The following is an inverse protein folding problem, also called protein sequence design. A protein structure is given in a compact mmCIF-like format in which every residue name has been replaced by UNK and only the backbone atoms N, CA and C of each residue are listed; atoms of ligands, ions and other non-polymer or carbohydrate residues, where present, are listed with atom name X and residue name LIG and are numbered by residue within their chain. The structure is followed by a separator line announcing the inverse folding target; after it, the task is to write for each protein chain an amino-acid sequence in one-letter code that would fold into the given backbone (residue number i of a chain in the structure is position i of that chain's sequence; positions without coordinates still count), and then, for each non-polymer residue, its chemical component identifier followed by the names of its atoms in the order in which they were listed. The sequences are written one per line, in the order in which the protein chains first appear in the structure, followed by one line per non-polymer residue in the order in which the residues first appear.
data_IF_256897163184
#
_entry.id   IF_256897163184
#
_cell.length_a   1.000
_cell.length_b   1.000
_cell.length_c   1.000
_cell.angle_alpha   90.00
_cell.angle_beta   90.00
_cell.angle_gamma   90.00
#
_symmetry.space_group_name_H-M   'P 1'
#
loop_
_entity.id
_entity.type
_entity.pdbx_description
1 polymer ?
#
# COMPACT_ATOMS: atom_id res chain seq x y z
N UNK A 1 -9.61 -3.89 18.82
CA UNK A 1 -10.11 -4.36 17.45
C UNK A 1 -10.53 -2.89 16.54
N UNK A 2 -11.24 -2.52 17.15
CA UNK A 2 -11.96 -1.20 16.15
C UNK A 2 -10.69 -0.28 15.57
N UNK A 3 -10.05 0.17 16.71
CA UNK A 3 -8.84 1.02 17.04
C UNK A 3 -8.22 0.63 15.36
N UNK A 4 -7.56 -0.50 15.12
CA UNK A 4 -6.85 -1.17 14.17
C UNK A 4 -7.90 -0.96 12.76
N UNK A 5 -9.32 -1.30 12.61
CA UNK A 5 -10.30 -1.26 11.95
C UNK A 5 -10.15 0.06 10.89
N UNK A 6 -10.34 0.85 12.16
CA UNK A 6 -10.88 2.42 11.78
C UNK A 6 -9.23 3.29 11.42
N UNK A 7 -7.95 2.89 11.78
CA UNK A 7 -7.00 3.40 11.02
C UNK A 7 -6.43 2.42 9.92
N UNK A 8 -6.94 1.10 9.45
CA UNK A 8 -6.43 0.83 8.37
C UNK A 8 -7.63 1.16 6.86
N UNK A 9 -8.65 1.44 7.15
CA UNK A 9 -10.16 1.77 6.71
C UNK A 9 -9.82 3.09 6.07
N UNK A 10 -9.66 3.97 7.03
CA UNK A 10 -9.86 5.43 6.98
C UNK A 10 -8.47 6.69 7.12
N UNK A 11 -9.07 7.84 6.89
CA UNK A 11 -7.75 8.53 7.21
C UNK A 11 -8.67 9.98 7.81
N UNK A 12 -7.23 10.53 8.62
CA UNK A 12 -7.70 11.94 9.40
C UNK A 12 -9.13 12.95 8.95
N UNK A 13 -9.96 13.37 9.20
CA UNK A 13 -11.14 14.39 9.37
C UNK A 13 -12.16 12.89 7.79
N UNK A 14 -12.01 11.81 7.55
CA UNK A 14 -12.99 11.06 6.96
C UNK A 14 -13.89 10.45 8.23
N UNK A 15 -15.20 10.52 7.33
CA UNK A 15 -16.13 9.94 8.45
C UNK A 15 -16.74 8.24 8.60
N UNK A 16 -16.83 8.01 10.05
CA UNK A 16 -17.08 6.63 10.08
C UNK A 16 -18.19 6.73 10.45
N UNK A 17 -18.92 5.52 9.93
CA UNK A 17 -20.60 5.25 10.32
C UNK A 17 -21.03 4.39 10.75
N UNK A 18 -21.72 4.13 11.96
CA UNK A 18 -21.88 3.59 12.75
C UNK A 18 -23.58 3.04 12.98
N UNK A 19 -24.59 2.27 12.39
CA UNK A 19 -26.09 2.28 11.86
C UNK A 19 -26.55 1.73 13.83
N UNK A 20 -25.38 1.18 14.30
CA UNK A 20 -26.11 0.29 15.71
C UNK A 20 -25.11 0.53 16.63
N UNK A 21 -25.08 2.11 16.94
CA UNK A 21 -24.06 2.89 17.93
C UNK A 21 -23.83 2.39 19.48
N UNK A 22 -24.94 2.19 20.28
CA UNK A 22 -24.86 0.93 21.62
C UNK A 22 -23.82 2.51 22.46
N UNK A 23 -23.29 1.61 23.03
CA UNK A 23 -22.95 2.53 23.98
C UNK A 23 -21.44 3.46 23.40
N UNK A 24 -21.58 3.91 21.84
CA UNK A 24 -20.67 4.59 21.77
C UNK A 24 -19.07 4.41 21.07
N UNK A 25 -18.18 3.08 21.30
CA UNK A 25 -17.37 2.64 21.41
C UNK A 25 -16.72 3.01 19.93
N UNK A 26 -17.13 2.63 18.90
CA UNK A 26 -17.20 2.93 17.79
C UNK A 26 -16.11 4.81 17.22
N UNK A 27 -17.60 5.47 17.89
CA UNK A 27 -17.35 6.92 17.85
C UNK A 27 -16.47 7.22 18.22
N UNK A 28 -16.36 6.96 19.99
CA UNK A 28 -15.32 7.05 20.76
C UNK A 28 -13.89 7.14 20.07
N UNK A 29 -13.42 5.75 19.38
CA UNK A 29 -12.56 5.73 19.00
C UNK A 29 -12.25 6.18 17.52
N UNK A 30 -12.96 6.36 16.83
CA UNK A 30 -12.93 7.47 15.69
C UNK A 30 -12.79 8.98 16.28
N UNK A 31 -13.18 9.77 16.84
CA UNK A 31 -12.93 10.99 17.27
C UNK A 31 -11.56 10.58 18.06
N UNK A 32 -11.27 9.97 19.14
CA UNK A 32 -9.78 9.77 19.31
C UNK A 32 -9.17 9.75 18.44
N UNK A 33 -8.70 9.18 17.11
CA UNK A 33 -8.34 8.94 15.82
C UNK A 33 -8.23 10.31 14.33
N UNK A 34 -9.14 11.57 15.34
CA UNK A 34 -9.17 12.34 14.65
C UNK A 34 -10.08 12.45 13.47
N UNK A 35 -11.26 11.19 13.30
CA UNK A 35 -11.83 10.73 12.25
C UNK A 35 -13.55 11.56 12.80
N UNK A 36 -14.24 11.97 12.05
CA UNK A 36 -15.54 12.45 12.28
C UNK A 36 -16.41 11.06 12.36
N UNK A 37 -17.83 11.21 12.64
CA UNK A 37 -18.27 9.90 13.04
C UNK A 37 -19.85 10.45 12.72
N UNK A 38 -20.33 8.96 12.00
CA UNK A 38 -22.28 9.08 12.55
C UNK A 38 -22.73 7.83 13.10
N UNK A 39 -23.27 8.05 14.36
CA UNK A 39 -23.62 6.81 15.36
C UNK A 39 -25.37 7.27 14.76
N UNK A 40 -26.11 5.89 15.04
CA UNK A 40 -27.83 6.29 14.66
C UNK A 40 -27.83 5.07 16.12
N UNK A 41 -28.46 4.93 17.22
CA UNK A 41 -29.41 4.57 18.07
C UNK A 41 -30.77 4.65 18.66
N UNK A 42 -31.23 3.72 18.54
CA UNK A 42 -33.02 3.46 18.81
C UNK A 42 -32.81 3.73 20.55
N UNK A 43 -31.93 3.16 20.96
CA UNK A 43 -32.43 3.34 22.75
C UNK A 43 -31.30 4.70 23.02
N UNK A 44 -32.83 5.42 24.05
CA UNK A 44 -32.39 6.39 24.47
C UNK A 44 -31.35 6.52 25.58
N UNK A 45 -31.55 5.66 26.43
CA UNK A 45 -30.12 5.28 27.55
C UNK A 45 -28.78 4.78 27.22
N UNK A 46 -29.05 3.93 25.71
CA UNK A 46 -27.51 3.88 25.08
C UNK A 46 -26.92 5.27 24.66
N UNK A 47 -28.16 6.01 23.65
CA UNK A 47 -27.46 7.06 23.44
C UNK A 47 -26.63 8.39 24.46
N UNK A 48 -27.52 8.69 25.31
CA UNK A 48 -27.14 9.16 26.19
C UNK A 48 -25.73 8.88 26.82
N UNK A 49 -25.67 7.41 27.37
CA UNK A 49 -24.31 7.02 27.45
C UNK A 49 -23.20 7.36 26.54
N UNK A 50 -23.54 7.26 25.26
CA UNK A 50 -22.54 7.59 24.45
C UNK A 50 -22.43 8.87 24.15
N UNK A 51 -23.29 9.85 24.51
CA UNK A 51 -22.90 11.49 24.64
C UNK A 51 -22.20 11.58 25.73
N UNK A 52 -22.23 11.11 26.64
CA UNK A 52 -21.30 11.36 27.62
C UNK A 52 -19.80 10.46 27.61
N UNK A 53 -19.86 9.31 26.85
CA UNK A 53 -18.41 8.94 26.78
C UNK A 53 -17.68 9.97 25.53
N UNK A 54 -18.83 10.64 24.77
CA UNK A 54 -18.13 11.10 23.51
C UNK A 54 -17.50 12.60 23.90
N UNK A 55 -18.28 13.01 24.85
CA UNK A 55 -17.56 14.32 25.45
C UNK A 55 -16.60 14.02 26.22
N UNK A 56 -16.37 12.78 27.18
CA UNK A 56 -14.63 12.24 27.49
C UNK A 56 -13.84 12.43 26.88
N UNK A 57 -14.18 12.35 25.34
CA UNK A 57 -13.03 11.71 24.36
C UNK A 57 -11.78 13.11 24.13
N UNK A 58 -10.61 12.90 23.86
CA UNK A 58 -10.18 14.05 23.62
C UNK A 58 -9.42 13.08 22.29
N UNK A 59 -9.40 14.46 21.13
CA UNK A 59 -8.76 13.70 20.32
C UNK A 59 -6.73 13.61 20.26
N UNK A 60 -6.48 13.05 19.72
CA UNK A 60 -4.62 12.56 19.88
C UNK A 60 -4.30 13.36 19.39
N UNK A 61 -3.02 14.14 19.76
CA UNK A 61 -2.73 15.76 19.43
C UNK A 61 -1.88 14.99 17.92
N UNK A 62 -1.72 13.31 17.88
CA UNK A 62 -0.94 12.78 16.48
C UNK A 62 -1.53 12.59 15.80
N UNK A 63 -2.83 12.74 16.01
CA UNK A 63 -3.98 12.03 14.66
C UNK A 63 -3.84 11.96 13.41
N UNK A 64 -3.13 13.24 12.98
CA UNK A 64 -2.66 13.63 11.86
C UNK A 64 -1.52 12.47 11.51
N UNK A 65 -0.41 12.58 12.37
CA UNK A 65 0.57 11.24 12.07
C UNK A 65 0.12 9.67 12.04
N UNK A 66 -1.19 9.59 12.04
CA UNK A 66 -1.67 8.31 12.14
C UNK A 66 -2.63 8.20 10.92
N UNK A 67 -2.03 8.99 10.17
CA UNK A 67 -2.56 8.83 8.57
C UNK A 67 -1.56 7.25 7.85
N UNK A 68 -2.42 6.29 7.69
CA UNK A 68 -1.41 5.18 6.70
C UNK A 68 -1.80 5.90 5.24
N UNK A 69 -0.58 5.75 4.19
CA UNK A 69 -0.73 6.16 3.12
C UNK A 69 -1.66 5.23 2.68
N UNK A 70 -2.29 6.08 1.78
CA UNK A 70 -3.09 5.39 0.75
C UNK A 70 -2.59 4.45 -0.18
N UNK A 71 -3.10 3.11 -0.10
CA UNK A 71 -2.37 2.30 -1.54
C UNK A 71 -2.77 2.86 -2.88
N UNK A 72 -4.16 3.73 -3.07
CA UNK A 72 -4.39 4.70 -3.82
C UNK A 72 -3.55 5.68 -4.51
N UNK A 73 -2.84 6.24 -3.64
CA UNK A 73 -2.35 7.91 -3.35
C UNK A 73 -0.25 7.49 -3.49
N UNK A 74 -0.72 6.26 -3.64
CA UNK A 74 1.08 5.56 -3.97
C UNK A 74 1.14 5.41 -5.75
N UNK A 75 2.45 6.62 -6.05
CA UNK A 75 2.53 6.07 -7.22
C UNK A 75 2.71 4.76 -8.27
N UNK A 76 1.89 4.02 -9.18
CA UNK A 76 2.05 3.23 -9.93
C UNK A 76 3.14 3.36 -10.74
N UNK A 77 4.80 2.37 -10.47
CA UNK A 77 5.75 2.84 -11.58
C UNK A 77 5.48 1.29 -11.80
N UNK A 78 5.32 1.41 -13.50
CA UNK A 78 4.90 0.15 -13.91
C UNK A 78 7.01 -0.20 -14.25
N UNK A 79 6.55 -1.69 -13.98
CA UNK A 79 8.51 -2.53 -14.57
C UNK A 79 8.92 -2.05 -15.44
N UNK A 80 8.38 -1.81 -16.62
CA UNK A 80 9.33 -1.05 -17.79
C UNK A 80 9.95 0.34 -17.51
N UNK A 81 9.25 1.06 -16.56
CA UNK A 81 9.92 2.25 -16.01
C UNK A 81 11.40 2.21 -15.02
N UNK A 82 11.29 1.21 -14.67
CA UNK A 82 12.72 0.63 -13.51
C UNK A 82 14.00 0.25 -14.65
N UNK A 83 13.26 -0.50 -15.73
CA UNK A 83 14.29 -0.63 -16.60
C UNK A 83 15.07 0.28 -17.39
N UNK A 84 14.08 1.39 -18.53
CA UNK A 84 14.40 2.41 -18.89
C UNK A 84 15.12 3.57 -17.99
N UNK A 85 14.88 3.34 -16.69
CA UNK A 85 15.49 4.32 -15.75
C UNK A 85 16.84 3.54 -15.66
N UNK A 86 17.39 2.57 -15.87
CA UNK A 86 18.67 1.44 -15.84
C UNK A 86 18.61 1.26 -14.44
N UNK A 87 17.48 1.44 -13.08
CA UNK A 87 17.50 0.83 -12.11
C UNK A 87 17.68 -0.80 -11.61
N UNK A 88 16.72 -1.63 -12.94
CA UNK A 88 16.71 -2.67 -12.96
C UNK A 88 17.55 -3.21 -14.64
N UNK A 89 18.56 -3.35 -15.09
CA UNK A 89 19.31 -3.14 -16.24
C UNK A 89 18.56 -4.53 -17.02
N UNK A 90 18.67 -4.16 -18.89
CA UNK A 90 18.38 -4.91 -19.29
C UNK A 90 19.02 -5.96 -19.35
N UNK A 91 18.75 -7.12 -19.79
CA UNK A 91 19.56 -8.11 -19.56
C UNK A 91 20.25 -8.82 -18.29
N UNK A 92 19.62 -7.93 -17.26
CA UNK A 92 19.76 -8.73 -15.91
C UNK A 92 18.97 -9.70 -15.12
N UNK A 93 19.73 -10.40 -14.79
CA UNK A 93 18.58 -11.92 -14.08
C UNK A 93 17.34 -11.65 -12.97
N UNK A 94 16.53 -11.76 -12.95
CA UNK A 94 15.86 -11.97 -11.77
C UNK A 94 15.45 -13.23 -11.10
N UNK A 95 15.29 -13.59 -9.90
CA UNK A 95 15.26 -14.91 -9.36
C UNK A 95 14.05 -15.17 -8.07
N UNK A 96 13.79 -15.86 -7.94
CA UNK A 96 13.11 -15.90 -6.85
C UNK A 96 13.55 -16.52 -5.33
N UNK A 97 12.97 -16.08 -4.10
CA UNK A 97 13.64 -16.07 -3.08
C UNK A 97 15.04 -17.53 -3.01
N UNK A 98 14.88 -18.29 -3.33
CA UNK A 98 15.36 -20.13 -3.52
C UNK A 98 15.80 -20.02 -4.45
N UNK A 99 16.03 -19.16 -5.50
CA UNK A 99 16.94 -19.47 -6.87
C UNK A 99 16.28 -20.47 -7.26
N UNK A 100 15.37 -20.96 -7.42
CA UNK A 100 14.56 -21.90 -8.58
C UNK A 100 14.50 -21.62 -9.84
N UNK A 101 14.43 -20.51 -9.97
CA UNK A 101 14.17 -19.87 -11.04
C UNK A 101 14.77 -18.24 -11.36
N UNK A 102 15.32 -18.28 -12.79
CA UNK A 102 16.25 -17.50 -13.32
C UNK A 102 14.94 -16.94 -14.60
N UNK A 103 14.90 -15.44 -14.49
CA UNK A 103 14.23 -14.70 -15.54
C UNK A 103 14.63 -13.76 -16.18
N UNK A 104 15.15 -13.85 -17.44
CA UNK A 104 16.10 -12.28 -18.10
C UNK A 104 14.95 -11.29 -18.46
N UNK A 105 15.56 -10.55 -18.03
CA UNK A 105 14.80 -8.95 -17.98
C UNK A 105 14.85 -8.74 -19.55
N UNK A 106 14.04 -8.16 -20.58
CA UNK A 106 13.97 -7.89 -22.05
C UNK A 106 13.98 -6.13 -21.51
N UNK A 107 14.47 -5.67 -22.73
CA UNK A 107 14.74 -3.78 -23.04
C UNK A 107 12.91 -3.55 -23.11
N UNK A 108 12.44 -4.29 -23.32
CA UNK A 108 10.08 -3.31 -23.23
C UNK A 108 10.03 -3.99 -21.81
N UNK A 109 10.83 -4.25 -20.76
CA UNK A 109 10.25 -4.25 -19.62
C UNK A 109 9.12 -6.04 -19.02
N UNK A 110 9.81 -6.59 -20.51
CA UNK A 110 9.14 -8.32 -20.23
C UNK A 110 10.17 -8.90 -19.16
N UNK A 111 9.39 -10.34 -18.94
CA UNK A 111 10.61 -11.27 -18.26
C UNK A 111 10.97 -12.63 -19.43
N UNK A 112 11.76 -13.33 -19.60
CA UNK A 112 11.78 -14.65 -20.02
C UNK A 112 12.44 -15.55 -19.03
N UNK A 113 11.62 -16.96 -19.36
CA UNK A 113 12.76 -17.79 -18.02
C UNK A 113 11.96 -19.24 -18.98
N UNK A 114 12.69 -19.60 -19.49
CA UNK A 114 12.66 -21.10 -20.48
C UNK A 114 11.30 -20.16 -21.85
N UNK A 115 10.23 -21.11 -21.74
CA UNK A 115 8.87 -20.64 -22.53
C UNK A 115 7.64 -19.53 -21.97
N UNK A 116 8.51 -19.40 -20.84
CA UNK A 116 7.32 -18.27 -20.18
C UNK A 116 7.87 -16.80 -20.53
N UNK A 117 7.04 -16.16 -21.19
CA UNK A 117 7.28 -14.79 -21.37
C UNK A 117 5.87 -13.93 -21.41
N UNK A 118 6.26 -12.88 -20.43
CA UNK A 118 5.56 -11.53 -20.38
C UNK A 118 5.94 -10.71 -19.14
N UNK A 119 5.06 -10.39 -18.43
CA UNK A 119 5.11 -9.27 -17.77
C UNK A 119 5.62 -10.01 -16.05
N UNK A 120 6.41 -9.20 -15.01
CA UNK A 120 6.64 -9.85 -14.00
C UNK A 120 5.42 -10.83 -13.03
N UNK A 121 4.29 -10.13 -13.58
CA UNK A 121 3.21 -10.87 -12.60
C UNK A 121 2.99 -11.96 -13.42
N UNK A 122 2.80 -12.75 -15.03
CA UNK A 122 2.80 -13.58 -15.23
C UNK A 122 3.84 -14.55 -15.06
N UNK A 123 4.48 -14.02 -15.97
CA UNK A 123 5.92 -15.11 -15.69
C UNK A 123 6.02 -15.90 -14.29
N UNK A 124 5.81 -15.04 -12.83
CA UNK A 124 5.65 -15.53 -11.83
C UNK A 124 3.95 -16.54 -11.46
N UNK A 125 3.15 -16.08 -12.20
CA UNK A 125 2.34 -16.89 -12.27
C UNK A 125 2.56 -18.38 -12.90
N UNK A 126 2.84 -18.14 -13.96
CA UNK A 126 3.41 -19.57 -15.33
C UNK A 126 4.34 -20.48 -14.26
N UNK A 127 5.14 -19.81 -13.46
CA UNK A 127 6.40 -20.32 -12.98
C UNK A 127 5.49 -21.17 -11.91
N UNK A 128 4.75 -20.79 -11.34
CA UNK A 128 4.03 -21.28 -10.44
C UNK A 128 2.99 -22.62 -10.04
N UNK A 129 2.32 -22.50 -11.52
CA UNK A 129 1.17 -22.95 -11.85
C UNK A 129 -0.06 -21.97 -11.06
N UNK A 130 -0.23 -21.36 -11.05
CA UNK A 130 -0.85 -20.24 -10.17
C UNK A 130 -1.30 -19.68 -10.94
N UNK A 131 -2.75 -19.27 -10.40
CA UNK A 131 -4.15 -18.17 -11.27
C UNK A 131 -3.17 -17.18 -11.08
N UNK A 132 -2.64 -16.16 -10.04
CA UNK A 132 -1.89 -14.75 -10.26
C UNK A 132 -0.83 -14.89 -9.42
N UNK A 133 0.25 -14.01 -9.75
CA UNK A 133 1.15 -13.86 -8.71
C UNK A 133 1.55 -12.25 -8.35
N UNK A 134 2.07 -11.99 -7.36
CA UNK A 134 2.37 -10.44 -7.52
C UNK A 134 3.96 -10.57 -7.79
N UNK A 135 4.30 -9.71 -8.93
CA UNK A 135 5.57 -10.14 -9.43
C UNK A 135 6.59 -9.43 -8.67
N UNK A 136 5.90 -8.04 -7.68
CA UNK A 136 6.67 -7.03 -7.11
C UNK A 136 7.86 -8.22 -5.95
N UNK A 137 6.63 -8.57 -5.19
CA UNK A 137 7.64 -9.74 -4.06
C UNK A 137 7.82 -10.83 -4.80
N UNK A 138 7.65 -11.37 -5.27
CA UNK A 138 8.16 -12.71 -5.99
C UNK A 138 9.34 -12.64 -6.56
N UNK A 139 9.95 -12.05 -7.47
CA UNK A 139 10.70 -11.31 -7.68
C UNK A 139 12.24 -10.70 -7.08
N UNK A 140 13.34 -11.11 -7.36
CA UNK A 140 14.30 -10.63 -6.57
C UNK A 140 15.38 -10.20 -7.85
N UNK A 141 16.36 -9.20 -7.40
CA UNK A 141 17.39 -8.63 -8.15
C UNK A 141 18.43 -9.37 -7.71
N UNK A 142 19.49 -9.90 -8.36
CA UNK A 142 20.62 -10.60 -7.73
C UNK A 142 21.81 -9.05 -8.29
N UNK A 143 22.06 -8.62 -7.15
CA UNK A 143 23.15 -7.79 -7.05
C UNK A 143 25.29 -7.97 -7.58
N UNK A 144 25.93 -7.38 -7.42
CA UNK A 144 26.96 -7.78 -8.32
C UNK A 144 27.74 -8.08 -7.22
N UNK A 145 27.16 -7.81 -5.88
CA UNK A 145 27.83 -8.74 -4.82
C UNK A 145 27.09 -10.05 -4.20
N UNK A 146 26.18 -10.98 -5.71
CA UNK A 146 25.71 -11.54 -4.98
C UNK A 146 24.34 -11.69 -3.96
N UNK A 147 24.48 -10.70 -3.48
CA UNK A 147 23.03 -9.85 -2.63
C UNK A 147 22.04 -10.01 -3.65
N UNK A 148 20.72 -10.59 -2.87
CA UNK A 148 19.24 -10.91 -3.37
C UNK A 148 18.83 -9.30 -3.19
N UNK A 149 17.70 -8.47 -3.74
CA UNK A 149 17.18 -7.42 -3.52
C UNK A 149 15.97 -7.72 -3.77
N UNK A 150 14.93 -7.07 -2.89
CA UNK A 150 13.72 -7.27 -3.54
C UNK A 150 13.04 -6.50 -4.65
N UNK A 151 12.62 -6.65 -5.71
CA UNK A 151 12.15 -6.14 -6.68
C UNK A 151 11.31 -4.93 -6.27
N UNK A 152 10.64 -5.17 -4.98
CA UNK A 152 9.27 -4.62 -5.03
C UNK A 152 10.44 -3.16 -4.12
N UNK A 153 11.33 -3.22 -2.99
CA UNK A 153 12.32 -2.26 -2.64
C UNK A 153 12.92 -1.38 -3.38
N UNK A 154 13.24 -1.77 -5.00
CA UNK A 154 13.71 -0.78 -5.94
C UNK A 154 12.56 -0.18 -6.70
N UNK A 155 11.19 -0.85 -6.81
CA UNK A 155 10.69 0.22 -6.91
C UNK A 155 10.03 1.35 -5.74
N UNK A 156 10.01 1.04 -5.00
CA UNK A 156 9.81 1.76 -3.81
C UNK A 156 11.29 3.14 -3.88
N UNK A 157 12.30 2.86 -3.79
CA UNK A 157 12.95 3.73 -4.10
C UNK A 157 13.05 4.77 -5.06
N UNK A 158 12.32 4.22 -6.54
CA UNK A 158 11.98 4.75 -7.59
C UNK A 158 11.07 5.54 -7.32
N UNK A 159 9.98 5.38 -6.76
CA UNK A 159 9.11 6.36 -6.12
C UNK A 159 9.76 7.43 -5.64
N UNK A 160 10.62 7.07 -4.42
CA UNK A 160 10.89 8.09 -3.51
C UNK A 160 11.40 9.14 -4.62
N UNK A 161 12.45 9.17 -5.17
CA UNK A 161 13.11 9.33 -6.41
C UNK A 161 12.81 10.26 -7.02
N UNK A 162 11.41 9.61 -7.57
CA UNK A 162 10.53 10.30 -8.65
C UNK A 162 10.01 11.54 -7.86
N UNK A 163 9.37 11.57 -6.73
CA UNK A 163 8.88 12.66 -6.37
C UNK A 163 9.23 14.00 -5.89
N UNK A 164 10.72 14.22 -6.47
CA UNK A 164 11.05 15.53 -6.32
C UNK A 164 11.61 16.10 -7.72
N UNK A 165 10.32 15.92 -8.83
CA UNK A 165 10.42 16.40 -9.93
C UNK A 165 8.82 16.82 -10.42
N UNK A 166 8.05 17.42 -9.59
CA UNK A 166 7.12 17.99 -10.06
C UNK A 166 6.63 19.27 -9.44
N UNK A 167 7.55 20.39 -9.55
CA UNK A 167 7.09 21.43 -9.00
C UNK A 167 6.72 22.35 -10.49
N UNK A 168 5.43 22.05 -10.54
CA UNK A 168 4.57 23.07 -11.89
C UNK A 168 4.23 24.16 -11.11
N UNK A 169 5.22 25.05 -11.61
CA UNK A 169 5.04 26.35 -10.86
C UNK A 169 3.76 26.90 -12.47
N UNK A 170 2.50 26.84 -12.11
CA UNK A 170 1.55 27.77 -12.67
C UNK A 170 2.07 29.45 -12.16
N UNK A 171 2.72 29.88 -12.90
CA UNK A 171 2.85 30.90 -13.11
C UNK A 171 1.88 31.50 -14.17
N UNK A 172 0.37 32.43 -14.07
CA UNK A 172 0.08 33.44 -14.61
C UNK A 172 -1.38 34.15 -13.73
#
# INVERSE_FOLDING_TARGET
LLHRVILSCTQPGEVVLDPFLGSGTTAAVAKRLGRRFIGIERDEAYAAGARARLAAVEPLAESAALALPSKREQPRIAFGVLVERGLVPAGSVLTDRHRRWQAQVGADGTLRCGAATGSIHKVGADLQAAPSCNGWTFWFLETRDGRLRLLDDVRQEAVAQGGCCLLYTSQS
#
